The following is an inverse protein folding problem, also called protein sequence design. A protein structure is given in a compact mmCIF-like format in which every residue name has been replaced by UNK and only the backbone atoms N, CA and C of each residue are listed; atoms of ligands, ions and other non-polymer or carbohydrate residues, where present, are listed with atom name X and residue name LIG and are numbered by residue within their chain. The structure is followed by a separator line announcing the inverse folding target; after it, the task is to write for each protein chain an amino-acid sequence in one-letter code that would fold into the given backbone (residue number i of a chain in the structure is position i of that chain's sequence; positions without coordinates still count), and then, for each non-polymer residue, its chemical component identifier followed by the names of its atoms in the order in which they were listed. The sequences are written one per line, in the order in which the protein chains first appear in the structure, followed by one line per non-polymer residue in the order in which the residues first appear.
data_IF_117434034295
#
_entry.id   IF_117434034295
#
_cell.length_a   1.000
_cell.length_b   1.000
_cell.length_c   1.000
_cell.angle_alpha   90.00
_cell.angle_beta   90.00
_cell.angle_gamma   90.00
#
_symmetry.space_group_name_H-M   'P 1'
#
loop_
_entity.id
_entity.type
_entity.pdbx_description
1 polymer ?
#
# COMPACT_ATOMS: atom_id res chain seq x y z
N UNK A 1 -10.88 2.50 20.27
CA UNK A 1 -9.73 3.69 20.27
C UNK A 1 -10.38 4.12 18.71
N UNK A 2 -10.29 5.28 18.68
CA UNK A 2 -10.61 6.07 17.15
C UNK A 2 -9.89 5.37 15.99
N UNK A 3 -9.93 4.77 15.08
CA UNK A 3 -9.22 4.58 14.23
C UNK A 3 -9.01 6.04 13.47
N UNK A 4 -7.71 6.25 13.45
CA UNK A 4 -7.26 7.14 13.03
C UNK A 4 -7.86 7.42 11.29
N UNK A 5 -8.36 8.66 11.36
CA UNK A 5 -9.61 8.94 10.12
C UNK A 5 -8.14 9.26 8.64
N UNK A 6 -6.75 9.57 8.80
CA UNK A 6 -5.64 9.37 8.14
C UNK A 6 -5.24 7.95 7.43
N UNK A 7 -5.79 6.77 8.71
CA UNK A 7 -5.56 5.39 8.69
C UNK A 7 -6.58 5.08 7.84
N UNK A 8 -7.59 5.17 8.46
CA UNK A 8 -9.33 4.81 7.58
C UNK A 8 -8.92 5.25 5.82
N UNK A 9 -8.52 7.04 5.90
CA UNK A 9 -8.74 7.09 4.30
C UNK A 9 -7.73 6.37 2.99
N UNK A 10 -6.77 5.82 4.12
CA UNK A 10 -5.36 5.43 3.17
C UNK A 10 -5.84 3.62 3.15
N UNK A 11 -6.65 3.14 3.96
CA UNK A 11 -6.93 1.85 4.04
C UNK A 11 -8.14 1.62 2.62
N UNK A 12 -8.87 2.68 2.75
CA UNK A 12 -9.98 3.11 1.85
C UNK A 12 -9.20 3.28 0.27
N UNK A 13 -8.00 4.19 0.22
CA UNK A 13 -7.28 3.80 -0.93
C UNK A 13 -6.83 2.54 -1.59
N UNK A 14 -6.16 2.14 -0.67
CA UNK A 14 -5.54 0.78 -1.25
C UNK A 14 -6.67 -0.51 -1.63
N UNK A 15 -7.74 -0.13 -1.10
CA UNK A 15 -8.52 -1.03 -1.86
C UNK A 15 -9.31 -1.06 -2.76
N UNK A 16 -8.82 -0.09 -3.28
CA UNK A 16 -9.46 0.63 -4.79
C UNK A 16 -8.42 0.25 -5.82
N UNK A 17 -7.26 -0.60 -5.28
CA UNK A 17 -6.03 -1.29 -6.07
C UNK A 17 -6.61 -3.12 -5.82
N UNK A 18 -7.53 -3.13 -4.90
CA UNK A 18 -7.54 -4.56 -5.02
C UNK A 18 -8.46 -5.45 -5.86
N UNK A 19 -7.66 -6.40 -6.36
CA UNK A 19 -7.65 -7.63 -7.98
C UNK A 19 -7.53 -6.51 -8.86
N UNK A 20 -6.64 -5.39 -8.92
CA UNK A 20 -6.14 -4.98 -10.15
C UNK A 20 -4.60 -5.64 -10.22
N UNK A 21 -5.19 -5.69 -11.75
CA UNK A 21 -3.52 -6.92 -12.70
C UNK A 21 -2.82 -5.55 -12.96
N UNK A 22 -1.56 -5.82 -12.18
CA UNK A 22 -0.31 -5.23 -13.02
C UNK A 22 0.70 -5.86 -13.43
N UNK A 23 1.77 -5.31 -14.47
CA UNK A 23 3.17 -6.17 -15.15
C UNK A 23 3.71 -5.79 -13.69
N UNK A 24 4.38 -6.76 -13.71
CA UNK A 24 5.92 -6.92 -12.76
C UNK A 24 6.94 -6.09 -12.82
N UNK A 25 6.80 -5.00 -14.12
CA UNK A 25 7.96 -3.93 -14.74
C UNK A 25 7.50 -2.80 -14.14
N UNK A 26 6.23 -2.70 -13.92
CA UNK A 26 5.08 -1.66 -13.20
C UNK A 26 5.41 -1.43 -11.84
N UNK A 27 5.58 -2.62 -11.31
CA UNK A 27 5.30 -2.41 -9.36
C UNK A 27 6.25 -0.93 -8.87
N UNK A 28 7.57 -0.85 -9.39
CA UNK A 28 7.58 0.50 -8.82
C UNK A 28 7.17 1.37 -8.71
N UNK A 29 5.95 1.73 -9.67
CA UNK A 29 5.45 2.51 -10.45
C UNK A 29 4.29 2.56 -9.48
N UNK A 30 3.65 1.29 -9.17
CA UNK A 30 2.73 1.56 -8.24
C UNK A 30 3.30 1.52 -6.15
N UNK A 31 4.29 1.12 -6.33
CA UNK A 31 5.20 1.45 -5.50
C UNK A 31 5.16 3.22 -4.79
N UNK A 32 5.44 3.87 -5.98
CA UNK A 32 5.47 5.59 -6.03
C UNK A 32 4.43 5.79 -5.86
N UNK A 33 3.12 5.34 -6.43
CA UNK A 33 1.91 5.75 -6.78
C UNK A 33 1.25 5.98 -4.90
N UNK A 34 1.43 5.02 -4.09
CA UNK A 34 1.30 4.35 -3.30
C UNK A 34 1.78 5.57 -2.04
N UNK A 35 3.40 5.63 -1.90
CA UNK A 35 3.67 6.52 -1.32
C UNK A 35 3.55 8.18 -1.43
N UNK A 36 3.05 8.55 -2.78
CA UNK A 36 2.21 9.69 -3.01
C UNK A 36 1.32 9.60 -2.42
N UNK A 37 0.48 9.05 -2.39
CA UNK A 37 -0.88 8.71 -1.64
C UNK A 37 -0.97 9.22 -0.20
N UNK A 38 0.10 8.36 0.44
CA UNK A 38 0.12 8.04 1.55
C UNK A 38 1.13 9.64 2.00
N UNK A 39 1.75 10.38 1.33
CA UNK A 39 2.41 12.29 1.70
C UNK A 39 1.32 12.72 1.31
N UNK A 40 0.16 12.94 0.38
CA UNK A 40 -0.65 13.90 -0.40
C UNK A 40 -1.69 13.45 1.54
N UNK A 41 -2.30 12.39 1.62
CA UNK A 41 -2.86 12.17 3.09
C UNK A 41 -2.18 12.32 4.20
N UNK A 42 -1.23 11.93 4.40
CA UNK A 42 -0.21 13.13 5.87
C UNK A 42 -0.43 14.48 5.64
N UNK A 43 -0.43 15.33 4.41
CA UNK A 43 -0.33 16.68 4.33
C UNK A 43 -1.67 17.25 4.20
N UNK A 44 -3.23 16.56 4.19
CA UNK A 44 -4.17 16.65 4.32
C UNK A 44 -4.67 16.90 5.88
N UNK A 45 -4.11 15.97 6.98
CA UNK A 45 -4.28 14.87 8.08
C UNK A 45 -3.29 15.53 8.92
N UNK A 46 -2.68 16.67 9.07
CA UNK A 46 -1.26 17.21 9.24
C UNK A 46 -1.45 17.00 10.95
N UNK A 47 -2.79 17.14 11.62
CA UNK A 47 -2.98 16.70 13.22
C UNK A 47 -2.75 15.35 13.35
N UNK A 48 -2.51 14.12 12.33
CA UNK A 48 -2.50 13.19 12.81
C UNK A 48 -1.53 12.51 12.96
N UNK A 49 -0.69 11.56 13.75
CA UNK A 49 0.46 10.80 13.63
C UNK A 49 0.53 10.53 11.70
N UNK A 50 1.78 11.09 11.03
CA UNK A 50 2.14 10.53 9.63
C UNK A 50 2.00 8.94 9.18
N UNK A 51 1.65 8.13 8.33
CA UNK A 51 1.73 7.20 7.86
C UNK A 51 3.21 6.79 7.81
N UNK A 52 3.84 5.91 8.32
CA UNK A 52 5.15 5.34 7.33
C UNK A 52 4.92 4.68 6.46
N UNK A 53 5.29 4.25 5.16
CA UNK A 53 5.00 2.85 4.76
C UNK A 53 6.25 2.23 4.47
N UNK A 54 6.06 1.49 4.64
CA UNK A 54 7.11 0.51 4.07
C UNK A 54 7.17 -0.59 2.95
N UNK A 55 7.76 -0.93 2.04
CA UNK A 55 8.00 -2.09 1.34
C UNK A 55 8.37 -2.88 1.60
N UNK A 56 8.56 -4.47 1.59
CA UNK A 56 9.33 -5.63 1.32
C UNK A 56 8.86 -6.62 1.08
N UNK A 57 9.99 -7.09 0.54
CA UNK A 57 9.68 -8.84 -0.01
C UNK A 57 10.44 -9.72 0.55
N UNK A 58 9.11 -10.63 1.63
CA UNK A 58 9.73 -11.77 2.38
C UNK A 58 10.25 -12.93 1.95
N UNK A 59 12.11 -12.83 2.07
CA UNK A 59 12.79 -13.59 1.03
C UNK A 59 12.41 -14.05 -0.04
N UNK A 60 11.84 -15.35 -0.51
CA UNK A 60 11.33 -16.19 -1.90
C UNK A 60 10.27 -16.24 -2.06
N UNK A 61 9.45 -15.10 -1.29
CA UNK A 61 8.06 -14.99 -1.10
C UNK A 61 7.41 -14.26 -2.70
N UNK A 62 6.26 -14.84 -3.40
CA UNK A 62 5.85 -14.54 -4.44
C UNK A 62 5.18 -12.97 -4.45
N UNK A 63 5.28 -12.11 -3.50
CA UNK A 63 4.76 -11.21 -3.30
C UNK A 63 5.18 -10.21 -2.63
N UNK A 64 4.81 -8.97 -2.37
CA UNK A 64 5.42 -7.58 -1.97
C UNK A 64 4.51 -7.55 -0.61
N UNK A 65 4.76 -7.16 0.07
CA UNK A 65 4.18 -6.76 1.30
C UNK A 65 4.41 -5.07 1.79
N UNK A 66 3.21 -4.30 2.33
CA UNK A 66 3.14 -3.30 2.53
C UNK A 66 2.83 -3.09 3.85
N UNK A 67 3.55 -2.29 4.83
CA UNK A 67 2.92 -1.98 5.96
C UNK A 67 2.97 -0.60 6.16
N UNK A 68 2.08 -0.37 7.41
CA UNK A 68 1.92 0.91 7.42
C UNK A 68 1.56 0.69 9.04
N UNK A 69 2.08 1.19 10.26
CA UNK A 69 1.23 0.91 11.94
C UNK A 69 1.03 -0.23 12.05
N UNK A 70 0.09 -1.04 12.26
CA UNK A 70 -0.52 -2.43 12.41
C UNK A 70 -1.73 -3.44 10.93
N UNK A 71 -1.35 -2.43 9.99
CA UNK A 71 -2.06 -2.98 8.97
C UNK A 71 -1.15 -3.52 7.77
N UNK A 72 -1.16 -4.58 6.90
CA UNK A 72 -0.37 -5.27 5.90
C UNK A 72 -1.52 -5.09 5.20
N UNK A 73 -0.60 -5.10 3.61
CA UNK A 73 -1.40 -5.33 2.52
C UNK A 73 -0.59 -5.77 1.23
N UNK A 74 -1.17 -6.70 1.04
CA UNK A 74 -0.24 -7.77 -0.13
C UNK A 74 -0.44 -7.41 -1.77
N UNK A 75 0.47 -7.26 -2.04
CA UNK A 75 0.88 -7.42 -3.51
C UNK A 75 1.17 -8.73 -3.96
N UNK A 76 -0.49 -9.77 -4.55
CA UNK A 76 0.26 -10.95 -4.62
C UNK A 76 1.04 -11.07 -6.38
N UNK A 77 1.72 -12.21 -6.61
CA UNK A 77 2.21 -12.42 -7.74
C UNK A 77 0.92 -13.27 -8.70
N UNK A 78 0.72 -12.98 -9.64
CA UNK A 78 -0.17 -13.45 -10.58
C UNK A 78 0.58 -13.71 -11.95
N UNK A 79 0.25 -15.75 -12.07
CA UNK A 79 1.08 -16.25 -12.89
C UNK A 79 -0.22 -16.59 -14.12
N UNK A 80 -0.19 -16.18 -15.70
CA UNK A 80 -0.95 -16.71 -16.30
C UNK A 80 -0.71 -18.11 -16.33
N UNK A 81 -1.49 -19.13 -16.22
CA UNK A 81 -1.27 -20.34 -17.03
C UNK A 81 -1.21 -20.51 -18.35
N UNK A 82 -0.21 -20.87 -19.10
CA UNK A 82 -0.14 -20.73 -20.47
C UNK A 82 -0.67 -22.39 -21.40
#
# INVERSE_FOLDING_TARGET
MPKNNLELAFVAYLKTLDGILISVKNIQKLQDQIEEEAIHLNALHSRCKPLSVKFYRPGNDKHFAITFYTIEFKILDAFLDA
#
